data_IF_614529855967
#
_entry.id   IF_614529855967
#
_cell.length_a   1.000
_cell.length_b   1.000
_cell.length_c   1.000
_cell.angle_alpha   90.00
_cell.angle_beta   90.00
_cell.angle_gamma   90.00
#
_symmetry.space_group_name_H-M   'P 1'
#
loop_
_entity.id
_entity.type
_entity.pdbx_description
1 polymer ?
#
# COMPACT_ATOMS: atom_id res chain seq x y z
N UNK A 1 -8.80 -10.37 2.89
CA UNK A 1 -7.82 -9.77 4.47
C UNK A 1 -6.76 -10.83 4.49
N UNK A 2 -5.80 -10.01 4.52
CA UNK A 2 -4.55 -11.65 4.55
C UNK A 2 -4.62 -12.69 5.81
N UNK A 3 -4.65 -13.51 6.05
CA UNK A 3 -4.77 -14.62 6.90
C UNK A 3 -3.38 -15.59 6.59
N UNK A 4 -3.47 -15.45 8.42
CA UNK A 4 -2.26 -16.62 8.72
C UNK A 4 -2.56 -18.43 7.98
N UNK A 5 -1.76 -19.51 8.00
CA UNK A 5 -2.24 -20.64 8.32
C UNK A 5 -3.40 -21.60 9.13
N UNK A 6 -3.07 -20.26 10.24
CA UNK A 6 -4.05 -20.61 11.66
C UNK A 6 -5.35 -20.39 11.47
N UNK A 7 -5.69 -19.33 10.10
CA UNK A 7 -6.76 -18.92 10.04
C UNK A 7 -7.14 -17.93 10.77
N UNK A 8 -6.25 -17.24 11.77
CA UNK A 8 -6.06 -16.02 11.85
C UNK A 8 -5.72 -15.11 10.83
N UNK A 9 -6.07 -13.43 11.34
CA UNK A 9 -5.38 -12.66 10.43
C UNK A 9 -4.23 -12.56 10.77
N UNK A 10 -3.76 -12.45 9.36
CA UNK A 10 -2.15 -11.74 9.07
C UNK A 10 -2.06 -10.41 9.22
N UNK A 11 -0.58 -10.01 9.40
CA UNK A 11 -0.16 -8.82 9.22
C UNK A 11 0.94 -9.08 8.32
N UNK A 12 1.40 -8.04 7.39
CA UNK A 12 2.31 -7.67 6.35
C UNK A 12 3.57 -7.22 6.90
N UNK A 13 3.70 -6.50 7.64
CA UNK A 13 4.47 -6.06 8.61
C UNK A 13 5.19 -6.98 9.81
N UNK A 14 4.94 -8.15 9.88
CA UNK A 14 4.73 -9.15 11.07
C UNK A 14 5.51 -10.43 11.10
N UNK A 15 6.41 -11.08 10.69
CA UNK A 15 7.51 -12.20 10.27
C UNK A 15 6.78 -13.45 10.92
N UNK A 16 6.25 -13.03 12.49
CA UNK A 16 5.65 -14.36 12.84
C UNK A 16 4.69 -14.47 12.60
N UNK A 17 3.88 -13.96 11.87
CA UNK A 17 1.84 -14.37 10.58
C UNK A 17 2.67 -15.21 9.69
N UNK A 18 3.82 -14.65 9.13
CA UNK A 18 3.67 -15.52 7.97
C UNK A 18 4.79 -17.10 7.53
N UNK A 19 4.44 -17.56 6.74
CA UNK A 19 4.61 -18.95 6.83
C UNK A 19 5.50 -19.15 5.34
N UNK A 20 6.46 -20.54 4.95
CA UNK A 20 7.38 -21.23 3.84
C UNK A 20 6.03 -21.08 2.67
N UNK A 21 6.44 -21.42 1.79
CA UNK A 21 5.59 -21.43 0.43
C UNK A 21 4.79 -23.06 0.86
N UNK A 22 5.76 -24.12 1.24
CA UNK A 22 5.36 -25.57 1.14
C UNK A 22 4.24 -25.69 1.82
N UNK A 23 4.12 -24.90 2.99
CA UNK A 23 3.39 -24.80 4.25
C UNK A 23 2.32 -23.91 4.00
N UNK A 24 1.93 -23.04 3.05
CA UNK A 24 0.96 -22.05 2.70
C UNK A 24 0.06 -23.07 1.92
N UNK A 25 1.31 -23.71 0.62
CA UNK A 25 0.54 -24.47 -0.57
C UNK A 25 -0.08 -25.36 -0.11
N UNK A 26 0.38 -26.42 0.85
CA UNK A 26 -0.53 -27.37 1.19
C UNK A 26 -1.65 -26.89 2.27
N UNK A 27 -1.86 -25.36 2.84
CA UNK A 27 -2.85 -25.83 3.68
C UNK A 27 -4.26 -24.68 3.02
N UNK A 28 -3.38 -24.08 1.82
CA UNK A 28 -4.50 -23.77 1.07
C UNK A 28 -5.31 -25.25 0.03
N UNK A 29 -4.29 -26.32 -0.38
CA UNK A 29 -4.54 -27.52 -1.19
C UNK A 29 -5.88 -28.24 -0.08
N UNK A 30 -5.38 -27.95 0.98
CA UNK A 30 -6.36 -29.10 1.95
C UNK A 30 -7.93 -27.68 2.38
N UNK A 31 -7.64 -26.71 2.24
CA UNK A 31 -8.92 -25.89 2.50
C UNK A 31 -9.28 -24.75 1.41
N UNK A 32 -9.67 -25.54 0.57
CA UNK A 32 -9.86 -24.29 -0.94
C UNK A 32 -10.85 -23.60 -1.12
N UNK A 33 -11.96 -24.15 0.28
CA UNK A 33 -13.47 -22.76 0.13
C UNK A 33 -13.09 -22.00 1.35
N UNK A 34 -11.84 -22.37 2.08
CA UNK A 34 -11.69 -21.03 3.05
C UNK A 34 -10.88 -20.11 3.25
N UNK A 35 -10.20 -20.37 1.84
CA UNK A 35 -8.81 -19.35 1.32
C UNK A 35 -9.72 -19.22 -0.64
N UNK A 36 -9.40 -17.93 -0.07
CA UNK A 36 -9.54 -17.33 -1.69
C UNK A 36 -7.86 -17.37 -2.53
N UNK A 37 -7.14 -17.42 -2.39
CA UNK A 37 -6.09 -17.12 -2.64
C UNK A 37 -4.45 -17.73 -2.07
N UNK A 38 -3.55 -17.36 -2.11
CA UNK A 38 -1.84 -17.05 -1.40
C UNK A 38 -1.53 -15.79 -1.87
N UNK A 39 -0.69 -15.15 -1.14
CA UNK A 39 -0.14 -14.43 -0.95
C UNK A 39 1.34 -14.14 -0.29
N UNK A 40 1.90 -13.49 -1.50
CA UNK A 40 3.53 -12.85 -0.84
C UNK A 40 3.74 -11.73 -0.21
N UNK A 41 3.97 -11.61 0.57
CA UNK A 41 4.68 -10.76 1.84
C UNK A 41 6.57 -9.81 1.31
N UNK A 42 6.00 -8.84 0.83
CA UNK A 42 7.33 -8.10 0.79
C UNK A 42 8.15 -8.10 1.66
N UNK A 43 9.24 -8.22 1.80
CA UNK A 43 10.42 -8.15 3.08
C UNK A 43 11.50 -7.29 2.43
N UNK A 44 12.21 -6.63 3.90
CA UNK A 44 12.97 -5.82 3.39
C UNK A 44 14.60 -7.23 2.69
N UNK A 45 14.49 -8.07 3.45
CA UNK A 45 15.63 -9.19 3.16
C UNK A 45 15.09 -10.13 2.07
N UNK A 46 14.27 -9.89 1.29
CA UNK A 46 14.22 -10.72 0.07
C UNK A 46 14.82 -9.99 -1.47
N UNK A 47 14.85 -8.73 -1.44
CA UNK A 47 15.29 -8.05 -2.38
C UNK A 47 14.22 -8.04 -3.25
N UNK A 48 12.63 -8.29 -3.30
CA UNK A 48 11.74 -8.51 -4.35
C UNK A 48 11.15 -6.73 -3.54
N UNK A 49 10.11 -6.75 -4.93
CA UNK A 49 9.25 -5.14 -4.74
C UNK A 49 8.27 -5.94 -5.48
N UNK A 50 6.90 -5.01 -5.40
CA UNK A 50 6.04 -5.09 -6.03
C UNK A 50 5.42 -4.11 -6.33
N UNK A 51 4.91 -3.55 -7.69
CA UNK A 51 4.37 -2.35 -8.33
C UNK A 51 3.13 -3.26 -8.56
N UNK A 52 2.00 -1.83 -7.81
CA UNK A 52 0.37 -2.14 -8.61
C UNK A 52 -0.19 -0.94 -9.57
N UNK A 53 -0.38 -1.54 -10.59
CA UNK A 53 -1.14 -0.43 -11.59
C UNK A 53 -2.37 -0.46 -11.44
N UNK A 54 -3.12 -0.09 -10.62
CA UNK A 54 -4.39 -0.26 -10.77
C UNK A 54 -6.14 0.44 -11.86
N UNK A 55 -6.81 -0.33 -12.00
CA UNK A 55 -7.65 0.40 -13.08
C UNK A 55 -6.88 0.58 -14.49
N UNK A 56 -6.22 -0.24 -15.11
CA UNK A 56 -5.14 -0.27 -16.20
C UNK A 56 -5.43 -1.23 -17.52
N UNK A 57 -6.01 -2.59 -16.76
CA UNK A 57 -6.24 -3.71 -17.57
C UNK A 57 -7.80 -4.06 -17.56
N UNK A 58 -8.40 -4.65 -18.84
CA UNK A 58 -9.51 -5.48 -18.46
C UNK A 58 -9.34 -7.13 -18.98
N UNK A 59 -10.05 -7.63 -18.19
CA UNK A 59 -9.17 -9.70 -17.92
C UNK A 59 -10.84 -9.98 -18.45
N UNK A 60 -10.76 -10.82 -19.46
CA UNK A 60 -11.74 -12.09 -19.63
C UNK A 60 -11.17 -13.09 -18.92
N UNK A 61 -12.34 -13.82 -18.06
CA UNK A 61 -11.61 -14.76 -16.83
C UNK A 61 -12.45 -16.02 -17.81
N UNK A 62 -13.34 -16.50 -18.95
CA UNK A 62 -13.55 -17.19 -19.58
C UNK A 62 -12.57 -17.12 -20.47
N UNK A 63 -12.02 -16.54 -21.15
CA UNK A 63 -10.91 -16.36 -22.63
C UNK A 63 -9.83 -16.30 -21.82
N UNK A 64 -9.53 -16.20 -20.93
CA UNK A 64 -8.46 -16.28 -20.09
C UNK A 64 -7.16 -15.21 -20.79
N UNK A 65 -7.91 -14.34 -21.44
CA UNK A 65 -7.11 -12.99 -22.09
C UNK A 65 -8.09 -11.87 -21.64
N UNK A 66 -6.52 -10.99 -21.93
CA UNK A 66 -6.89 -9.57 -21.39
C UNK A 66 -6.34 -8.49 -22.16
N UNK A 67 -6.35 -6.92 -21.87
CA UNK A 67 -5.33 -6.07 -22.46
C UNK A 67 -5.45 -4.83 -21.52
N UNK A 68 -4.41 -4.39 -21.79
CA UNK A 68 -3.88 -2.66 -21.13
C UNK A 68 -5.26 -1.72 -21.63
N UNK A 69 -6.06 -0.98 -20.96
CA UNK A 69 -6.49 0.23 -21.65
C UNK A 69 -6.85 1.55 -21.26
N UNK A 70 -4.99 1.68 -20.90
CA UNK A 70 -4.43 2.56 -20.20
C UNK A 70 -2.92 2.41 -21.07
N UNK A 71 -2.84 3.48 -22.63
CA UNK A 71 -2.06 3.29 -23.11
C UNK A 71 -0.42 3.64 -22.63
N UNK A 72 -0.38 4.41 -21.66
CA UNK A 72 0.55 5.20 -21.24
C UNK A 72 1.04 4.22 -19.95
N UNK A 73 0.16 3.42 -19.14
CA UNK A 73 0.10 2.77 -18.03
C UNK A 73 0.92 1.53 -18.74
N UNK A 74 0.31 0.93 -20.08
CA UNK A 74 1.00 -0.63 -20.70
C UNK A 74 2.66 -0.04 -21.14
N UNK A 75 2.88 1.64 -21.68
CA UNK A 75 4.17 1.92 -21.63
C UNK A 75 4.75 1.83 -20.65
N UNK A 76 4.78 2.23 -19.32
CA UNK A 76 5.29 2.12 -17.88
C UNK A 76 5.33 0.78 -17.55
N UNK A 77 4.39 0.00 -18.09
CA UNK A 77 4.80 -1.58 -17.61
C UNK A 77 6.01 -2.40 -18.35
N UNK A 78 5.94 -1.60 -19.32
CA UNK A 78 6.36 -2.24 -20.54
C UNK A 78 8.51 -1.77 -19.88
N UNK A 79 8.71 -0.68 -19.41
CA UNK A 79 9.66 -0.49 -18.73
C UNK A 79 10.24 -1.16 -17.93
N UNK A 80 9.43 -1.81 -17.01
CA UNK A 80 9.47 -2.61 -15.57
C UNK A 80 9.89 -4.25 -16.29
N UNK A 81 11.48 -4.44 -15.50
CA UNK A 81 11.57 -5.66 -15.74
C UNK A 81 11.43 -6.48 -14.69
N UNK A 82 9.86 -7.76 -14.78
CA UNK A 82 9.51 -8.32 -14.03
C UNK A 82 8.46 -9.49 -14.45
N UNK A 83 7.93 -10.37 -13.72
CA UNK A 83 7.04 -10.94 -13.51
C UNK A 83 5.56 -10.21 -13.15
N UNK A 84 4.59 -10.60 -14.70
CA UNK A 84 3.39 -9.88 -14.47
C UNK A 84 2.47 -10.60 -14.45
N UNK A 85 1.12 -10.35 -13.73
CA UNK A 85 0.32 -10.94 -13.77
C UNK A 85 -0.99 -10.06 -13.47
N UNK A 86 -2.58 -10.41 -14.48
CA UNK A 86 -3.38 -9.59 -13.40
C UNK A 86 -3.70 -9.79 -11.95
N UNK A 87 -4.17 -8.78 -11.53
CA UNK A 87 -4.32 -8.27 -10.02
C UNK A 87 -5.83 -9.26 -10.09
N UNK A 88 -6.52 -9.25 -8.58
CA UNK A 88 -7.72 -10.36 -8.05
C UNK A 88 -8.87 -9.54 -8.68
N UNK A 89 -8.91 -8.31 -8.72
CA UNK A 89 -10.26 -7.41 -9.58
C UNK A 89 -10.20 -8.18 -10.87
N UNK A 90 -9.60 -8.27 -11.72
CA UNK A 90 -9.45 -8.65 -13.30
C UNK A 90 -9.42 -7.36 -13.90
N UNK A 91 -8.63 -5.91 -13.54
CA UNK A 91 -8.91 -4.75 -13.60
C UNK A 91 -7.71 -3.79 -13.38
N UNK A 92 -6.84 -4.49 -12.69
CA UNK A 92 -5.19 -4.07 -12.29
C UNK A 92 -4.41 -5.09 -13.29
N UNK A 93 -3.03 -4.64 -12.99
CA UNK A 93 -1.93 -5.82 -13.01
C UNK A 93 -0.89 -5.60 -11.83
N UNK A 94 -0.17 -6.64 -11.08
CA UNK A 94 0.64 -6.93 -10.71
C UNK A 94 1.95 -7.30 -10.79
N UNK A 95 2.86 -6.55 -10.75
CA UNK A 95 4.43 -6.71 -11.25
C UNK A 95 5.02 -7.27 -9.86
N UNK A 96 5.90 -8.35 -9.72
CA UNK A 96 7.35 -8.78 -9.24
C UNK A 96 8.08 -9.12 -9.73
N UNK A 97 9.10 -7.53 -9.06
CA UNK A 97 10.39 -7.33 -9.43
C UNK A 97 11.47 -6.92 -8.53
N UNK A 98 12.88 -6.47 -9.18
CA UNK A 98 13.75 -6.46 -8.12
C UNK A 98 14.09 -4.84 -8.27
N UNK A 99 14.41 -3.83 -7.83
CA UNK A 99 15.00 -2.73 -7.67
C UNK A 99 15.34 -2.12 -6.58
N UNK A 100 16.59 -1.40 -6.46
CA UNK A 100 17.46 -0.50 -5.56
C UNK A 100 16.33 0.87 -5.02
N UNK A 101 15.16 0.63 -4.44
CA UNK A 101 14.18 1.88 -3.86
C UNK A 101 13.99 1.17 -2.31
N UNK A 102 14.20 2.11 -1.34
CA UNK A 102 14.11 1.71 -0.30
C UNK A 102 12.24 2.11 0.37
N UNK A 103 12.33 3.01 -0.14
CA UNK A 103 10.94 3.50 -0.09
C UNK A 103 9.31 3.48 -0.89
N UNK A 104 8.40 3.42 -0.72
CA UNK A 104 7.14 2.83 -1.13
C UNK A 104 6.86 4.35 -2.21
N UNK A 105 6.21 4.28 -3.24
CA UNK A 105 5.99 5.43 -3.99
C UNK A 105 4.19 5.05 -4.05
N UNK A 106 3.44 6.54 -4.11
CA UNK A 106 1.89 5.62 -4.23
C UNK A 106 1.71 7.26 -5.36
N UNK A 107 1.02 6.95 -6.30
CA UNK A 107 0.25 7.84 -7.02
C UNK A 107 -0.79 7.62 -7.52
N UNK A 108 -1.59 8.19 -7.01
CA UNK A 108 -3.25 7.53 -7.48
C UNK A 108 -3.96 8.13 -8.40
N UNK A 109 -3.20 9.38 -8.57
CA UNK A 109 -3.51 10.25 -10.14
C UNK A 109 -3.58 9.15 -11.22
N UNK A 110 -2.39 8.34 -11.53
CA UNK A 110 -2.19 6.99 -12.28
C UNK A 110 -2.19 5.80 -12.20
N UNK A 111 -3.12 5.81 -10.65
CA UNK A 111 -3.17 4.03 -10.14
C UNK A 111 -1.89 3.43 -9.59
N UNK A 112 -0.42 3.90 -10.23
CA UNK A 112 0.71 3.75 -9.81
C UNK A 112 0.93 3.52 -8.45
N UNK A 113 1.42 2.22 -7.58
CA UNK A 113 2.08 1.99 -6.46
C UNK A 113 2.95 1.20 -6.36
N UNK A 114 4.37 1.51 -5.85
CA UNK A 114 5.46 0.78 -5.59
C UNK A 114 5.54 0.55 -4.14
N UNK A 115 6.01 -0.76 -3.64
CA UNK A 115 5.98 -1.24 -2.48
C UNK A 115 7.26 -2.23 -2.46
N UNK A 116 8.95 -1.60 -1.86
CA UNK A 116 9.82 -2.16 -1.51
C UNK A 116 9.75 -3.31 -0.79
N UNK A 117 8.84 -2.93 0.76
CA UNK A 117 8.65 -4.13 1.29
C UNK A 117 7.06 -3.42 2.47
N UNK A 118 7.03 -4.36 3.42
CA UNK A 118 5.78 -4.29 4.71
C UNK A 118 4.41 -4.09 3.60
N UNK A 119 4.37 -4.59 2.33
CA UNK A 119 3.26 -5.22 1.84
C UNK A 119 2.63 -6.16 1.47
N UNK A 120 1.91 -6.80 1.23
CA UNK A 120 1.57 -8.43 0.19
C UNK A 120 0.94 -8.01 -0.80
N UNK A 121 1.10 -9.12 -2.11
CA UNK A 121 0.42 -9.39 -3.15
C UNK A 121 0.05 -10.47 -3.06
N UNK A 122 -1.54 -10.27 -3.26
CA UNK A 122 -2.45 -11.54 -3.95
C UNK A 122 -1.84 -12.27 -5.03
N UNK A 123 -1.44 -13.46 -5.30
CA UNK A 123 -0.48 -14.48 -6.47
C UNK A 123 -1.89 -14.98 -6.87
N UNK A 124 -2.05 -14.28 -8.07
CA UNK A 124 -3.48 -14.89 -9.34
C UNK A 124 -2.78 -16.10 -9.83
N UNK A 125 -1.49 -16.03 -10.14
CA UNK A 125 -1.18 -17.56 -11.77
C UNK A 125 -1.72 -16.72 -13.07
N UNK A 126 -2.39 -15.60 -13.15
CA UNK A 126 -2.99 -14.89 -14.46
C UNK A 126 -1.93 -14.61 -14.90
N UNK A 127 -0.81 -14.68 -15.85
CA UNK A 127 0.17 -14.74 -16.37
C UNK A 127 -0.06 -13.81 -17.61
N UNK A 128 0.59 -12.92 -17.68
CA UNK A 128 0.80 -11.11 -18.56
C UNK A 128 1.95 -11.78 -19.34
N UNK A 129 2.69 -11.28 -18.70
CA UNK A 129 4.49 -11.59 -19.49
C UNK A 129 5.87 -11.23 -18.04
N UNK A 130 6.96 -11.42 -18.97
CA UNK A 130 8.15 -11.30 -17.92
C UNK A 130 8.87 -12.21 -17.10
N UNK A 131 9.56 -12.05 -16.58
CA UNK A 131 9.36 -12.70 -14.98
C UNK A 131 10.72 -12.30 -14.57
N UNK A 132 10.68 -12.34 -12.91
CA UNK A 132 11.76 -11.53 -11.94
C UNK A 132 13.19 -11.69 -12.65
N UNK A 133 13.98 -10.51 -12.83
CA UNK A 133 15.06 -10.20 -12.98
C UNK A 133 16.04 -10.80 -11.41
N UNK A 134 17.47 -11.30 -12.38
CA UNK A 134 18.25 -11.53 -11.46
C UNK A 134 18.80 -10.49 -10.97
N UNK A 135 18.79 -9.24 -11.46
CA UNK A 135 19.55 -8.36 -10.53
C UNK A 135 18.32 -7.09 -10.55
N UNK A 136 18.60 -6.23 -9.28
CA UNK A 136 17.88 -5.04 -9.48
C UNK A 136 18.18 -4.21 -10.79
N UNK A 137 16.50 -3.94 -10.99
CA UNK A 137 16.65 -2.56 -12.07
C UNK A 137 16.71 -1.15 -11.89
N UNK A 138 16.92 -0.49 -12.07
CA UNK A 138 17.23 1.13 -11.94
C UNK A 138 15.87 1.88 -12.06
N UNK A 139 14.74 2.07 -11.08
CA UNK A 139 13.83 3.03 -11.04
C UNK A 139 13.66 4.42 -11.32
N UNK A 140 14.85 4.72 -11.24
CA UNK A 140 15.15 6.52 -11.44
C UNK A 140 14.29 7.13 -12.26
N UNK A 141 13.81 6.29 -13.83
CA UNK A 141 13.09 6.99 -14.00
C UNK A 141 11.60 6.67 -14.48
N UNK A 142 11.41 5.87 -13.25
CA UNK A 142 9.60 5.25 -13.46
C UNK A 142 9.14 6.31 -11.86
N UNK A 143 10.23 6.08 -10.54
CA UNK A 143 9.93 7.02 -9.63
C UNK A 143 10.80 8.35 -10.13
N UNK A 144 10.40 9.24 -10.35
CA UNK A 144 10.78 10.43 -10.09
C UNK A 144 11.84 10.78 -9.14
N UNK A 145 13.63 10.68 -8.87
CA UNK A 145 14.03 11.58 -7.53
C UNK A 145 13.36 12.05 -6.47
N UNK A 146 13.17 11.67 -5.41
CA UNK A 146 12.36 12.44 -4.84
C UNK A 146 12.84 14.33 -4.84
N UNK A 147 12.75 14.87 -5.27
CA UNK A 147 13.35 16.41 -5.30
C UNK A 147 12.59 16.46 -4.26
N UNK A 148 13.56 16.88 -2.92
CA UNK A 148 13.20 17.73 -1.91
C UNK A 148 12.66 18.66 -2.17
N UNK A 149 11.48 19.10 -2.82
CA UNK A 149 11.14 20.35 -3.22
C UNK A 149 10.05 20.51 -1.52
N UNK A 150 10.66 21.23 -0.73
CA UNK A 150 9.79 21.95 0.27
C UNK A 150 8.67 22.41 -0.13
N UNK A 151 7.93 21.93 -0.66
CA UNK A 151 6.18 22.42 -1.29
C UNK A 151 5.53 21.41 0.10
N UNK A 152 5.25 21.81 1.06
CA UNK A 152 4.36 21.60 2.07
C UNK A 152 3.92 20.09 2.14
N UNK A 153 4.21 19.57 1.95
CA UNK A 153 4.03 17.65 2.13
C UNK A 153 3.46 18.00 3.53
N UNK A 154 2.10 17.63 4.30
CA UNK A 154 1.68 17.74 5.75
C UNK A 154 2.64 16.91 6.72
N UNK A 155 3.26 15.97 6.05
CA UNK A 155 3.68 15.15 7.05
C UNK A 155 5.65 15.25 6.65
N UNK A 156 6.04 16.21 5.87
CA UNK A 156 7.19 16.02 5.02
C UNK A 156 8.60 16.20 6.05
N UNK A 157 8.43 17.25 7.20
CA UNK A 157 9.31 18.11 7.92
C UNK A 157 9.14 18.58 8.96
N UNK A 158 8.26 17.02 9.80
CA UNK A 158 7.59 17.41 11.54
C UNK A 158 9.02 16.45 12.01
N UNK A 159 10.05 17.11 11.73
CA UNK A 159 11.16 16.47 12.73
C UNK A 159 11.01 16.23 14.46
N UNK A 160 10.09 17.56 14.83
CA UNK A 160 9.95 17.44 16.24
C UNK A 160 8.72 17.97 16.10
N UNK A 161 7.37 17.85 17.26
CA UNK A 161 6.54 18.29 17.93
C UNK A 161 6.35 20.00 17.96
N UNK A 162 5.66 20.38 17.96
CA UNK A 162 5.52 21.67 17.81
C UNK A 162 5.44 22.36 19.17
N UNK A 163 6.46 23.35 19.75
CA UNK A 163 6.64 23.76 21.35
C UNK A 163 5.39 24.05 22.03
N UNK A 164 4.61 24.92 21.41
CA UNK A 164 3.90 25.77 21.45
C UNK A 164 2.29 25.04 21.45
N UNK A 165 2.09 23.92 20.73
CA UNK A 165 0.77 23.60 20.80
C UNK A 165 0.64 22.24 22.11
N UNK A 166 -0.30 22.33 22.96
CA UNK A 166 -1.22 21.62 23.65
C UNK A 166 -2.33 20.92 23.47
N UNK A 167 -2.92 20.22 23.90
CA UNK A 167 -4.13 19.19 23.21
C UNK A 167 -4.83 20.29 23.34
N UNK A 168 -5.44 21.29 24.26
CA UNK A 168 -6.86 22.29 24.69
C UNK A 168 -6.53 23.20 23.09
N UNK A 169 -5.34 23.51 22.72
CA UNK A 169 -4.96 24.73 21.82
C UNK A 169 -5.57 24.01 20.65
N UNK A 170 -4.80 22.61 20.26
CA UNK A 170 -5.64 21.77 19.26
C UNK A 170 -7.18 21.66 19.37
N UNK A 171 -7.75 21.36 19.89
CA UNK A 171 -9.15 21.31 20.07
C UNK A 171 -9.83 22.80 19.27
N UNK A 172 -9.49 23.66 20.27
CA UNK A 172 -9.56 25.33 19.88
C UNK A 172 -9.73 25.44 19.05
N UNK A 173 -8.32 25.39 18.23
CA UNK A 173 -7.83 26.69 16.92
C UNK A 173 -7.66 25.21 15.40
N UNK A 174 -7.28 24.19 15.74
CA UNK A 174 -7.23 23.49 14.73
C UNK A 174 -8.36 22.08 14.24
N UNK A 175 -9.35 21.65 15.31
CA UNK A 175 -10.05 20.54 15.44
C UNK A 175 -11.61 21.71 15.51
N UNK A 176 -12.07 22.80 15.62
CA UNK A 176 -13.28 23.26 16.13
C UNK A 176 -13.55 24.34 14.77
N UNK A 177 -12.27 24.31 13.91
CA UNK A 177 -12.50 25.05 12.44
C UNK A 177 -12.32 23.75 11.19
N UNK A 178 -12.46 22.53 11.68
CA UNK A 178 -12.88 21.45 10.55
C UNK A 178 -13.79 20.52 10.58
N UNK A 179 -14.79 21.44 9.95
CA UNK A 179 -16.13 20.86 10.33
C UNK A 179 -16.95 20.23 8.70
N UNK A 180 -16.05 19.95 8.11
CA UNK A 180 -15.92 18.80 6.88
C UNK A 180 -14.90 18.58 6.34
N UNK A 181 -14.85 16.97 6.48
CA UNK A 181 -13.84 16.34 6.19
C UNK A 181 -13.86 14.96 5.40
N UNK A 182 -13.14 14.40 4.49
CA UNK A 182 -13.51 13.08 4.24
C UNK A 182 -12.36 12.23 4.96
N UNK A 183 -12.50 11.00 4.35
CA UNK A 183 -11.56 9.76 5.20
C UNK A 183 -10.41 10.41 5.43
N UNK A 184 -9.67 11.19 4.13
CA UNK A 184 -8.05 10.73 3.86
C UNK A 184 -7.62 12.11 4.93
N UNK A 185 -8.33 13.41 5.38
CA UNK A 185 -8.21 14.34 6.04
C UNK A 185 -8.54 13.53 7.43
N UNK A 186 -9.54 12.92 7.41
CA UNK A 186 -9.70 12.23 8.98
C UNK A 186 -8.82 11.31 9.48
N UNK A 187 -8.22 10.33 8.98
CA UNK A 187 -6.72 9.81 8.78
C UNK A 187 -5.88 11.04 9.33
N UNK A 188 -5.30 11.86 8.10
CA UNK A 188 -4.22 12.74 7.96
C UNK A 188 -4.31 13.36 9.66
N UNK A 189 -5.47 13.72 10.06
CA UNK A 189 -5.93 15.08 11.54
C UNK A 189 -5.47 13.61 12.41
N UNK A 190 -6.02 12.50 12.24
CA UNK A 190 -5.29 11.45 13.63
C UNK A 190 -3.81 11.01 13.54
N UNK A 191 -2.73 11.45 12.26
CA UNK A 191 -1.79 10.96 12.39
C UNK A 191 -1.10 12.37 13.04
N UNK A 192 -1.24 13.32 12.18
CA UNK A 192 -1.09 14.70 13.23
C UNK A 192 -0.81 14.43 14.71
N UNK A 193 -1.92 14.36 15.16
CA UNK A 193 -2.19 14.29 16.90
C UNK A 193 -1.58 13.45 17.14
N UNK A 194 -1.67 12.13 16.64
CA UNK A 194 -0.45 11.07 17.26
C UNK A 194 0.59 11.43 17.23
N UNK A 195 1.75 12.14 15.85
CA UNK A 195 2.71 12.52 16.06
C UNK A 195 3.34 13.83 16.76
N UNK A 196 2.22 14.65 17.13
CA UNK A 196 2.33 16.04 17.79
C UNK A 196 2.58 15.54 19.24
N UNK A 197 1.83 14.70 19.51
CA UNK A 197 1.33 14.37 21.28
C UNK A 197 2.09 12.86 21.64
N UNK A 198 3.11 12.28 20.34
CA UNK A 198 3.76 11.27 20.63
C UNK A 198 2.78 9.94 20.93
N UNK A 199 1.64 9.63 20.55
CA UNK A 199 0.63 8.65 21.06
C UNK A 199 -0.14 8.95 22.11
N UNK A 200 -0.03 9.88 23.07
CA UNK A 200 -0.92 10.28 24.23
C UNK A 200 -2.58 9.91 23.70
N UNK A 201 -2.52 9.51 25.06
CA UNK A 201 -4.02 8.68 25.14
C UNK A 201 -5.09 9.68 24.59
N UNK A 202 -4.71 11.28 25.82
CA UNK A 202 -5.65 12.59 26.03
C UNK A 202 -5.96 12.91 24.04
N UNK A 203 -4.85 12.82 23.49
CA UNK A 203 -4.76 13.48 22.22
C UNK A 203 -5.82 12.48 21.41
N UNK A 204 -5.84 11.40 21.61
CA UNK A 204 -6.36 10.24 20.73
C UNK A 204 -8.03 10.21 21.14
N UNK A 205 -8.21 10.62 22.25
CA UNK A 205 -9.77 10.83 22.62
C UNK A 205 -10.48 12.30 22.25
N UNK A 206 -9.38 13.27 22.10
CA UNK A 206 -9.98 14.90 21.36
C UNK A 206 -10.02 14.06 19.86
N UNK A 207 -9.20 13.42 19.42
CA UNK A 207 -9.36 13.01 17.97
C UNK A 207 -10.39 12.64 17.66
N UNK A 208 -11.06 11.18 19.02
CA UNK A 208 -12.17 10.85 18.65
C UNK A 208 -13.65 11.78 19.05
N UNK A 209 -13.27 12.11 19.48
CA UNK A 209 -14.42 13.26 19.97
C UNK A 209 -14.64 14.41 19.29
N UNK A 210 -13.76 14.83 17.98
CA UNK A 210 -13.57 15.65 17.12
C UNK A 210 -14.38 14.78 15.90
N UNK A 211 -13.81 13.07 15.95
CA UNK A 211 -14.61 12.30 14.61
C UNK A 211 -15.90 12.37 14.82
N UNK A 212 -16.23 12.26 16.40
CA UNK A 212 -18.17 11.99 16.64
C UNK A 212 -19.03 12.77 15.79
N UNK A 213 -18.02 14.22 15.79
CA UNK A 213 -19.06 15.58 15.39
C UNK A 213 -19.11 15.38 13.77
N UNK A 214 -18.38 14.41 12.79
CA UNK A 214 -18.55 14.53 11.74
C UNK A 214 -20.32 13.19 11.31
N UNK A 215 -20.10 13.57 9.66
CA UNK A 215 -21.89 12.89 9.41
C UNK A 215 -21.70 11.59 9.27
N UNK A 216 -20.52 10.75 8.98
CA UNK A 216 -20.37 9.30 8.49
C UNK A 216 -19.56 8.40 9.91
N UNK A 217 -19.67 9.20 10.74
CA UNK A 217 -18.86 8.78 12.00
C UNK A 217 -19.85 6.85 12.71
#
# INVERSE_FOLDING_TARGET
>A
VPTQVTGQAASSTNPAHWSDFFTVQSTYQANPEKYAGVGFVFSSEDNLMGVDLDDVYEYDQQTQTGRFINAAMQQLSSEIDGYMEVSPSGTGVKIFTRADIQASHVDHSIGLEIYPHGRFFTVTGHYISGSIPATPQDFSGIVPARTTIHTGDAFGDYTAPLEDWDITRVENELLANVTTYGYDDWLKIGMIMHHQFSGDVEACEAWDRWSAKGQDY
#
